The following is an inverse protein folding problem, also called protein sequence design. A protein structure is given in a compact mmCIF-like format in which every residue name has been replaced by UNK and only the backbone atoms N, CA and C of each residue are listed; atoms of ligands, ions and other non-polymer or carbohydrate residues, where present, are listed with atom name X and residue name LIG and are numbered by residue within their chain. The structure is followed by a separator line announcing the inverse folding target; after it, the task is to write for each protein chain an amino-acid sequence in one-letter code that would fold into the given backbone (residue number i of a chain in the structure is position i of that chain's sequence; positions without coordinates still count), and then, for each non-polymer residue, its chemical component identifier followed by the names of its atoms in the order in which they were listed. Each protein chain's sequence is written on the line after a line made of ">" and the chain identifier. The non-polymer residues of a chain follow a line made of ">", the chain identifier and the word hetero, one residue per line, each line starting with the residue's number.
data_IF_661898847316
#
_entry.id   IF_661898847316
#
_cell.length_a   1.000
_cell.length_b   1.000
_cell.length_c   1.000
_cell.angle_alpha   90.00
_cell.angle_beta   90.00
_cell.angle_gamma   90.00
#
_symmetry.space_group_name_H-M   'P 1'
#
loop_
_entity.id
_entity.type
_entity.pdbx_description
1 polymer ?
#
# COMPACT_ATOMS: atom_id res chain seq x y z
N UNK A 1 -7.51 14.52 -21.57
CA UNK A 1 -9.16 14.26 -20.85
C UNK A 1 -8.62 15.37 -19.31
N UNK A 2 -9.37 15.78 -19.05
CA UNK A 2 -9.32 16.44 -17.68
C UNK A 2 -9.87 15.82 -16.70
N UNK A 3 -9.40 15.22 -16.19
CA UNK A 3 -10.19 14.17 -14.86
C UNK A 3 -10.89 14.79 -13.73
N UNK A 4 -11.83 14.30 -13.64
CA UNK A 4 -12.64 14.51 -12.48
C UNK A 4 -12.15 14.65 -11.19
N UNK A 5 -11.78 15.51 -10.43
CA UNK A 5 -10.94 15.35 -9.26
C UNK A 5 -12.19 16.48 -7.94
N UNK A 6 -12.16 15.81 -6.73
CA UNK A 6 -13.25 15.87 -5.99
C UNK A 6 -12.44 16.82 -4.81
N UNK A 7 -13.14 17.71 -4.38
CA UNK A 7 -12.90 18.25 -2.58
C UNK A 7 -14.21 17.94 -1.88
N UNK A 8 -13.63 17.12 -0.57
CA UNK A 8 -14.42 16.94 0.08
C UNK A 8 -15.29 17.59 1.06
N UNK A 9 -14.86 19.19 0.59
CA UNK A 9 -15.48 20.71 1.28
C UNK A 9 -16.30 20.87 0.39
N UNK A 10 -16.39 20.40 -0.53
CA UNK A 10 -17.03 21.04 -1.92
C UNK A 10 -18.26 20.61 -1.75
N UNK A 11 -19.32 20.20 -0.54
CA UNK A 11 -20.51 19.43 -0.22
C UNK A 11 -21.56 21.11 -0.28
N UNK A 12 -23.28 20.22 -0.62
CA UNK A 12 -24.20 21.38 0.93
C UNK A 12 -23.53 20.90 2.04
N UNK A 13 -24.20 21.86 2.70
CA UNK A 13 -23.55 22.30 4.17
C UNK A 13 -24.18 20.91 5.05
N UNK A 14 -25.29 20.34 5.01
CA UNK A 14 -25.77 19.31 5.57
C UNK A 14 -24.73 17.87 5.53
N UNK A 15 -24.46 17.51 4.35
CA UNK A 15 -23.60 17.01 3.83
C UNK A 15 -22.12 17.15 4.52
N UNK A 16 -21.58 18.69 4.48
CA UNK A 16 -20.25 18.78 5.46
C UNK A 16 -20.39 18.54 6.69
N UNK A 17 -21.67 19.45 7.71
CA UNK A 17 -21.65 18.36 8.89
C UNK A 17 -21.64 16.90 8.82
N UNK A 18 -22.36 16.08 8.05
CA UNK A 18 -21.79 14.74 8.46
C UNK A 18 -20.29 14.32 8.22
N UNK A 19 -19.49 15.14 7.16
CA UNK A 19 -18.60 14.85 6.92
C UNK A 19 -17.32 15.40 8.37
N UNK A 20 -17.99 16.07 9.00
CA UNK A 20 -17.29 16.94 9.78
C UNK A 20 -17.48 16.03 11.14
N UNK A 21 -18.72 14.70 11.46
CA UNK A 21 -18.77 13.90 12.37
C UNK A 21 -17.63 12.86 11.85
N UNK A 22 -17.92 12.59 10.63
CA UNK A 22 -16.61 11.48 10.69
C UNK A 22 -15.53 11.87 10.80
N UNK A 23 -14.85 12.63 10.71
CA UNK A 23 -13.65 13.31 11.04
C UNK A 23 -13.42 12.96 12.60
N UNK A 24 -14.68 13.13 13.47
CA UNK A 24 -14.46 13.21 14.72
C UNK A 24 -14.52 11.86 15.18
N UNK A 25 -14.76 10.70 14.40
CA UNK A 25 -15.03 8.70 14.75
C UNK A 25 -13.59 9.13 13.93
N UNK A 26 -13.18 9.19 12.51
CA UNK A 26 -11.78 9.32 11.98
C UNK A 26 -10.35 9.52 13.17
N UNK A 27 -10.98 10.18 13.74
CA UNK A 27 -9.61 10.76 14.83
C UNK A 27 -9.69 9.78 16.10
N UNK A 28 -11.09 9.52 16.31
CA UNK A 28 -10.88 8.62 17.52
C UNK A 28 -10.30 7.17 17.02
N UNK A 29 -10.65 6.87 16.05
CA UNK A 29 -10.31 5.62 15.36
C UNK A 29 -8.87 5.17 14.99
N UNK A 30 -7.93 6.82 14.64
CA UNK A 30 -6.72 6.29 14.86
C UNK A 30 -5.88 6.89 15.88
N UNK A 31 -6.82 7.01 17.14
CA UNK A 31 -6.01 7.56 18.35
C UNK A 31 -6.30 5.51 19.47
N UNK A 32 -6.87 5.18 19.05
CA UNK A 32 -7.41 3.50 19.01
C UNK A 32 -6.30 2.63 18.39
N UNK A 33 -6.00 3.12 17.45
CA UNK A 33 -4.89 1.98 16.49
C UNK A 33 -3.09 2.87 16.79
N UNK A 34 -3.20 3.92 16.99
CA UNK A 34 -2.15 4.46 17.95
C UNK A 34 -2.05 3.75 19.06
N UNK A 35 -2.51 3.82 19.94
CA UNK A 35 -2.51 3.16 20.87
C UNK A 35 -2.47 1.24 20.91
N UNK A 36 -2.53 1.03 19.88
CA UNK A 36 -2.73 -0.60 19.84
C UNK A 36 -4.17 -1.44 19.97
N UNK A 37 -5.24 -0.28 20.60
CA UNK A 37 -6.52 -1.00 20.35
C UNK A 37 -6.79 -1.28 19.31
N UNK A 38 -6.49 -2.35 18.40
CA UNK A 38 -6.67 -2.35 16.88
C UNK A 38 -8.66 -3.08 16.85
N UNK A 39 -8.86 -3.85 17.96
CA UNK A 39 -10.23 -3.95 17.77
C UNK A 39 -11.15 -2.51 18.18
N UNK A 40 -11.01 -1.81 19.08
CA UNK A 40 -11.27 -0.42 19.18
C UNK A 40 -11.93 0.33 18.00
N UNK A 41 -10.58 0.15 17.22
CA UNK A 41 -10.18 0.89 16.39
C UNK A 41 -11.05 0.36 14.92
N UNK A 42 -11.19 -0.83 15.17
CA UNK A 42 -12.29 -1.72 13.78
C UNK A 42 -13.47 -1.56 14.23
N UNK A 43 -14.17 -1.54 15.17
CA UNK A 43 -15.74 -1.04 15.35
C UNK A 43 -15.92 0.26 15.13
N UNK A 44 -15.19 1.37 15.15
CA UNK A 44 -15.39 2.80 14.73
C UNK A 44 -14.86 2.31 13.29
N UNK A 45 -13.78 1.95 13.15
CA UNK A 45 -13.96 1.82 11.14
C UNK A 45 -15.18 1.45 10.51
N UNK A 46 -16.19 -0.14 11.11
CA UNK A 46 -16.92 -0.05 10.19
C UNK A 46 -18.41 0.67 10.79
N UNK A 47 -18.76 0.85 11.98
CA UNK A 47 -19.87 2.30 12.02
C UNK A 47 -19.75 3.63 10.54
N UNK A 48 -18.09 3.76 10.70
CA UNK A 48 -17.93 4.97 9.42
C UNK A 48 -18.15 4.52 8.13
N UNK A 49 -18.01 3.50 8.18
CA UNK A 49 -18.37 2.20 6.98
C UNK A 49 -19.94 2.36 6.25
N UNK A 50 -20.88 2.10 7.39
CA UNK A 50 -21.88 1.97 7.58
C UNK A 50 -22.34 3.28 7.11
N UNK A 51 -22.09 4.64 7.62
CA UNK A 51 -22.43 6.23 7.52
C UNK A 51 -21.86 6.22 6.12
N UNK A 52 -21.16 6.26 5.56
CA UNK A 52 -20.53 6.32 4.44
C UNK A 52 -21.42 5.76 2.96
N UNK A 53 -21.50 4.55 3.42
CA UNK A 53 -22.71 3.28 2.57
C UNK A 53 -24.41 4.35 2.65
N UNK A 54 -24.78 4.15 3.94
CA UNK A 54 -26.00 5.13 3.50
C UNK A 54 -25.86 6.93 2.84
N UNK A 55 -24.96 7.12 3.20
CA UNK A 55 -24.56 8.65 2.43
C UNK A 55 -24.68 8.29 1.07
N UNK A 56 -23.91 7.28 0.53
CA UNK A 56 -24.01 6.70 -1.20
C UNK A 56 -25.03 6.29 -1.36
N UNK A 57 -25.64 5.85 -0.84
CA UNK A 57 -27.52 5.76 -1.35
C UNK A 57 -28.51 6.80 -1.23
N UNK A 58 -28.47 7.81 -0.39
CA UNK A 58 -28.90 8.69 -0.27
C UNK A 58 -28.96 9.48 -1.79
N UNK A 59 -27.24 10.22 -2.06
CA UNK A 59 -27.22 10.12 -2.82
C UNK A 59 -27.34 9.64 -4.41
N UNK A 60 -27.49 8.33 -4.12
CA UNK A 60 -27.72 7.42 -5.68
C UNK A 60 -29.69 7.78 -5.71
N UNK A 61 -30.36 7.99 -4.82
CA UNK A 61 -31.33 8.34 -4.61
C UNK A 61 -32.18 9.67 -5.24
N UNK A 62 -30.96 10.83 -4.85
CA UNK A 62 -31.05 12.30 -5.64
C UNK A 62 -30.47 12.07 -6.77
N UNK A 63 -30.40 11.07 -7.24
CA UNK A 63 -28.96 11.20 -8.15
C UNK A 63 -27.96 12.39 -8.48
N UNK A 64 -27.65 12.76 -7.23
CA UNK A 64 -26.00 13.19 -6.97
C UNK A 64 -24.93 12.40 -6.50
N UNK A 65 -24.66 12.73 -8.10
CA UNK A 65 -22.97 12.14 -8.38
C UNK A 65 -22.03 12.81 -7.49
N UNK A 66 -21.74 13.51 -7.23
CA UNK A 66 -20.55 14.04 -6.91
C UNK A 66 -20.75 13.55 -5.37
N UNK A 67 -22.12 13.81 -4.33
CA UNK A 67 -21.86 13.18 -3.28
C UNK A 67 -21.95 11.73 -2.67
N UNK A 68 -22.15 11.18 -4.16
CA UNK A 68 -21.87 9.50 -4.13
C UNK A 68 -20.64 9.22 -4.16
N UNK A 69 -19.49 10.19 -4.74
CA UNK A 69 -17.94 9.76 -5.13
C UNK A 69 -17.33 10.10 -3.89
N UNK A 70 -18.12 11.29 -3.47
CA UNK A 70 -17.40 11.84 -2.32
C UNK A 70 -17.20 10.70 -0.76
N UNK A 71 -18.84 9.87 -1.13
CA UNK A 71 -18.90 9.07 -0.01
C UNK A 71 -17.85 7.94 -0.35
N UNK A 72 -18.30 7.41 -1.53
CA UNK A 72 -16.79 7.00 -1.82
C UNK A 72 -15.36 6.79 -1.56
N UNK A 73 -14.85 8.15 -2.01
CA UNK A 73 -13.79 8.61 -1.26
C UNK A 73 -13.51 8.70 0.19
N UNK A 74 -14.34 9.05 1.19
CA UNK A 74 -14.31 9.09 2.18
C UNK A 74 -14.13 7.54 2.95
N UNK A 75 -15.15 6.43 2.12
CA UNK A 75 -14.73 5.11 2.78
C UNK A 75 -13.71 4.46 2.16
N UNK A 76 -12.65 4.63 1.15
CA UNK A 76 -11.85 4.21 0.34
C UNK A 76 -10.79 4.91 1.90
N UNK A 77 -10.68 6.13 2.07
CA UNK A 77 -10.02 6.83 3.75
C UNK A 77 -9.85 5.86 4.72
N UNK A 78 -11.30 5.46 4.64
CA UNK A 78 -11.55 4.48 5.82
C UNK A 78 -11.43 2.97 5.57
N UNK A 79 -11.08 2.65 4.64
CA UNK A 79 -10.40 1.62 4.17
C UNK A 79 -8.48 1.37 4.18
N UNK A 80 -8.27 2.75 3.44
CA UNK A 80 -6.83 2.78 4.24
C UNK A 80 -6.37 2.89 5.23
N UNK A 81 -7.26 3.69 6.60
CA UNK A 81 -6.98 3.49 7.90
C UNK A 81 -7.09 2.00 8.31
N UNK A 82 -8.06 1.18 8.36
CA UNK A 82 -8.02 -0.04 8.90
C UNK A 82 -7.10 -1.05 7.90
N UNK A 83 -6.77 -0.69 6.64
CA UNK A 83 -5.60 -2.02 6.23
C UNK A 83 -4.13 -1.12 6.90
N UNK A 84 -4.01 -0.18 7.65
CA UNK A 84 -2.67 0.87 8.56
C UNK A 84 -3.03 -0.46 9.48
N UNK A 85 -4.50 -0.34 10.31
CA UNK A 85 -4.12 -1.14 11.37
C UNK A 85 -4.34 -2.64 11.64
N UNK A 86 -4.81 -3.38 10.15
CA UNK A 86 -4.64 -4.34 10.34
C UNK A 86 -2.88 -4.78 9.94
N UNK A 87 -2.42 -3.87 9.05
CA UNK A 87 -0.73 -3.84 9.25
C UNK A 87 -0.31 -4.30 10.53
N UNK A 88 -0.58 -3.23 11.19
CA UNK A 88 0.45 -3.15 12.54
C UNK A 88 -0.34 -3.98 13.55
N UNK A 89 -1.63 -4.54 13.61
CA UNK A 89 -1.72 -5.78 14.32
C UNK A 89 -0.73 -7.17 14.44
N UNK A 90 -0.91 -7.52 12.85
CA UNK A 90 -0.61 -8.26 12.52
C UNK A 90 1.20 -8.24 13.06
N UNK A 91 2.19 -7.06 12.30
CA UNK A 91 3.16 -6.70 12.91
C UNK A 91 3.30 -7.58 14.01
N UNK A 92 2.88 -6.81 15.10
CA UNK A 92 2.51 -7.09 16.75
C UNK A 92 2.98 -8.58 17.08
N UNK A 93 2.14 -9.45 16.12
CA UNK A 93 2.21 -11.21 16.60
C UNK A 93 3.20 -11.60 15.64
N UNK A 94 4.31 -10.70 15.01
CA UNK A 94 5.55 -11.48 13.85
C UNK A 94 5.76 -12.19 12.98
N UNK A 95 4.54 -11.62 12.32
CA UNK A 95 3.95 -12.50 10.71
C UNK A 95 4.06 -11.24 9.54
N UNK A 96 5.27 -11.10 9.42
CA UNK A 96 5.91 -9.80 8.93
C UNK A 96 5.15 -10.33 7.28
N UNK A 97 5.49 -11.76 6.54
CA UNK A 97 5.01 -12.10 5.35
C UNK A 97 3.69 -11.77 5.33
N UNK A 98 2.21 -12.41 6.05
CA UNK A 98 0.89 -11.84 6.05
C UNK A 98 0.75 -10.09 6.04
N UNK A 99 1.53 -9.50 7.13
CA UNK A 99 1.42 -8.07 7.76
C UNK A 99 1.48 -7.33 5.71
N UNK A 100 2.34 -7.92 4.76
CA UNK A 100 2.47 -7.54 3.45
C UNK A 100 1.19 -7.26 2.41
N UNK A 101 0.11 -8.05 2.99
CA UNK A 101 -1.19 -7.90 2.53
C UNK A 101 -1.74 -6.59 2.41
N UNK A 102 -1.87 -6.36 3.60
CA UNK A 102 -2.56 -4.98 4.61
C UNK A 102 -1.88 -3.94 4.00
N UNK A 103 -0.59 -3.86 3.50
CA UNK A 103 0.09 -3.09 3.44
C UNK A 103 0.26 -2.56 1.99
N UNK A 104 -0.20 -3.80 1.08
CA UNK A 104 -0.12 -3.38 -0.08
C UNK A 104 -1.95 -2.59 -0.26
N UNK A 105 -2.90 -3.18 0.21
CA UNK A 105 -4.13 -2.61 0.58
C UNK A 105 -4.66 -1.20 0.59
N UNK A 106 -3.57 -0.71 2.02
CA UNK A 106 -3.31 0.88 2.30
C UNK A 106 -3.01 1.39 1.06
N UNK A 107 -1.70 0.61 0.23
CA UNK A 107 -0.97 1.35 -0.82
C UNK A 107 -2.08 1.81 -2.00
N UNK A 108 -3.11 1.01 -2.85
CA UNK A 108 -3.95 0.57 -3.14
C UNK A 108 -5.09 2.00 -3.18
N UNK A 109 -5.31 2.02 -1.93
CA UNK A 109 -6.49 3.21 -1.19
C UNK A 109 -5.28 4.49 -1.46
N UNK A 110 -4.68 4.71 -1.35
CA UNK A 110 -3.77 5.67 -1.49
C UNK A 110 -3.86 6.32 -2.85
N UNK A 111 -3.54 4.97 -3.90
CA UNK A 111 -3.68 5.18 -5.33
C UNK A 111 -5.05 5.98 -6.06
N UNK A 112 -6.37 5.09 -5.12
CA UNK A 112 -7.48 5.28 -5.29
C UNK A 112 -7.34 7.49 -4.87
N UNK A 113 -7.39 7.58 -3.58
CA UNK A 113 -7.44 8.41 -3.27
C UNK A 113 -6.73 9.95 -4.03
N UNK A 114 -5.41 9.93 -4.36
CA UNK A 114 -4.62 10.73 -5.38
C UNK A 114 -4.71 10.93 -6.50
N UNK A 115 -5.31 9.88 -7.25
CA UNK A 115 -6.42 9.54 -8.58
C UNK A 115 -7.97 10.88 -8.24
N UNK A 116 -8.04 10.90 -7.59
CA UNK A 116 -9.52 11.67 -7.34
C UNK A 116 -9.72 12.76 -6.44
N UNK A 117 -8.83 12.71 -5.49
CA UNK A 117 -8.81 14.31 -4.60
C UNK A 117 -8.53 14.97 -5.40
N UNK A 118 -8.90 16.42 -4.97
CA UNK A 118 -8.43 17.83 -5.67
C UNK A 118 -6.72 18.29 -4.75
N UNK A 119 -7.02 17.85 -3.08
CA UNK A 119 -5.83 18.24 -2.56
C UNK A 119 -5.48 17.19 -2.11
N UNK A 120 -4.18 16.56 -2.07
CA UNK A 120 -3.43 15.92 -1.68
C UNK A 120 -2.64 15.82 0.01
N UNK A 121 -2.96 17.00 -0.17
CA UNK A 121 -2.47 17.81 1.57
C UNK A 121 -4.17 17.73 2.55
N UNK A 122 -5.28 17.20 1.76
CA UNK A 122 -6.01 17.09 3.05
C UNK A 122 -6.00 15.84 3.71
N UNK A 123 -6.22 15.05 5.07
CA UNK A 123 -6.47 13.60 5.14
C UNK A 123 -4.84 13.52 5.50
N UNK A 124 -3.61 14.00 5.52
CA UNK A 124 -2.44 13.64 5.69
C UNK A 124 -2.05 12.18 4.61
N UNK A 125 -3.10 11.91 3.53
CA UNK A 125 -2.57 11.59 2.26
C UNK A 125 -1.25 11.45 1.74
N UNK A 126 -0.63 12.83 1.18
CA UNK A 126 0.75 12.94 1.47
C UNK A 126 1.76 11.74 2.25
N UNK A 127 1.64 12.33 3.66
CA UNK A 127 2.43 11.83 4.38
C UNK A 127 2.36 10.04 4.93
N UNK A 128 1.03 10.22 4.79
CA UNK A 128 1.07 8.67 4.31
C UNK A 128 1.45 7.31 3.75
N UNK A 129 1.24 8.26 2.41
CA UNK A 129 1.90 7.77 1.00
C UNK A 129 3.45 7.74 1.31
N UNK A 130 3.85 8.60 1.67
CA UNK A 130 5.95 8.85 2.26
C UNK A 130 5.89 7.46 2.89
N UNK A 131 4.75 7.17 4.31
CA UNK A 131 5.01 6.35 4.95
C UNK A 131 5.08 5.02 4.74
N UNK A 132 4.15 4.74 4.02
CA UNK A 132 3.59 3.55 3.59
C UNK A 132 5.07 3.16 2.64
N UNK A 133 5.23 3.72 1.74
CA UNK A 133 6.18 3.44 0.24
C UNK A 133 7.67 3.37 1.30
N UNK A 134 8.01 4.17 2.19
CA UNK A 134 8.87 3.81 3.15
C UNK A 134 9.13 2.06 3.64
N UNK A 135 7.93 2.03 4.32
CA UNK A 135 7.55 0.96 4.85
C UNK A 135 8.35 -0.43 4.09
N UNK A 136 7.24 -0.07 2.55
CA UNK A 136 7.25 -1.17 1.70
C UNK A 136 8.69 -1.00 1.39
N UNK A 137 9.69 0.06 1.19
CA UNK A 137 11.17 -0.52 0.28
C UNK A 137 12.25 -1.32 1.82
N UNK A 138 11.32 -1.60 2.52
CA UNK A 138 11.90 -2.23 3.61
C UNK A 138 11.66 -4.17 3.90
N UNK A 139 11.03 -3.88 2.45
CA UNK A 139 10.67 -5.57 2.88
C UNK A 139 11.54 -6.13 1.67
N UNK A 140 11.74 -7.84 2.36
CA UNK A 140 13.07 -8.59 1.34
C UNK A 140 12.29 -8.74 -0.15
N UNK A 141 11.36 -8.77 -0.74
CA UNK A 141 10.60 -8.77 -2.13
C UNK A 141 11.20 -7.86 -3.02
N UNK A 142 11.82 -8.79 -4.28
CA UNK A 142 12.54 -8.29 -5.07
C UNK A 142 12.00 -9.10 -6.15
N UNK A 143 11.26 -10.27 -6.48
CA UNK A 143 10.65 -11.26 -7.22
C UNK A 143 9.14 -11.34 -6.75
N UNK A 144 8.46 -11.37 -7.35
CA UNK A 144 6.75 -11.58 -7.80
C UNK A 144 6.29 -12.49 -8.72
N UNK A 145 5.14 -13.25 -8.42
CA UNK A 145 4.46 -14.14 -9.56
C UNK A 145 3.33 -13.18 -10.01
N UNK A 146 3.76 -13.77 -11.34
CA UNK A 146 2.58 -12.81 -12.53
C UNK A 146 1.86 -13.74 -13.40
N UNK A 147 0.83 -14.08 -13.10
CA UNK A 147 0.23 -14.82 -13.57
C UNK A 147 0.06 -14.63 -15.47
N UNK A 148 0.30 -15.33 -16.02
CA UNK A 148 -0.30 -15.49 -17.70
C UNK A 148 -1.23 -16.61 -18.24
N UNK A 149 -2.56 -15.51 -18.40
CA UNK A 149 -4.10 -16.30 -18.80
C UNK A 149 -4.23 -15.07 -19.94
N UNK A 150 -5.34 -15.96 -20.74
CA UNK A 150 -5.87 -15.43 -22.04
C UNK A 150 -7.50 -15.58 -21.25
N UNK A 151 -7.76 -13.79 -21.21
CA UNK A 151 -8.95 -12.94 -21.13
C UNK A 151 -9.79 -13.82 -21.84
N UNK A 152 -11.19 -15.04 -21.58
CA UNK A 152 -11.78 -14.80 -22.95
C UNK A 152 -13.23 -14.15 -22.77
N UNK A 153 -13.28 -13.46 -21.75
CA UNK A 153 -14.62 -13.18 -21.72
C UNK A 153 -14.58 -11.87 -20.64
N UNK A 154 -14.88 -10.08 -20.93
CA UNK A 154 -14.48 -9.54 -20.05
C UNK A 154 -15.54 -8.63 -20.52
N UNK A 155 -16.46 -8.12 -19.02
CA UNK A 155 -17.60 -7.15 -18.63
C UNK A 155 -17.12 -5.62 -17.86
N UNK A 156 -18.30 -5.07 -18.33
CA UNK A 156 -17.81 -3.92 -17.42
C UNK A 156 -18.44 -4.17 -15.48
N UNK A 157 -17.94 -3.55 -15.01
CA UNK A 157 -18.71 -3.76 -13.18
C UNK A 157 -20.17 -3.02 -12.95
N UNK A 158 -20.32 -1.78 -13.99
CA UNK A 158 -21.36 -1.27 -13.70
C UNK A 158 -22.54 -1.72 -14.95
N UNK A 159 -22.19 -2.01 -16.16
CA UNK A 159 -23.23 -2.37 -17.09
C UNK A 159 -23.43 -3.67 -17.14
N UNK A 160 -22.58 -4.70 -17.01
CA UNK A 160 -22.07 -6.04 -17.52
C UNK A 160 -22.29 -6.65 -18.90
N UNK A 161 -22.39 -5.32 -19.88
CA UNK A 161 -21.65 -4.73 -20.91
C UNK A 161 -20.14 -5.49 -21.38
N UNK A 162 -19.98 -5.78 -22.43
CA UNK A 162 -18.24 -5.80 -23.36
C UNK A 162 -17.99 -4.44 -23.16
N UNK A 163 -16.91 -3.94 -22.17
CA UNK A 163 -16.15 -2.67 -22.44
C UNK A 163 -15.70 -2.02 -23.86
N UNK A 164 -15.83 -3.36 -24.55
CA UNK A 164 -15.95 -2.74 -26.28
C UNK A 164 -16.98 -2.38 -26.74
N UNK A 165 -18.39 -2.76 -25.94
CA UNK A 165 -19.45 -2.51 -26.75
C UNK A 165 -19.85 -1.04 -26.76
N UNK A 166 -20.38 -0.60 -27.65
CA UNK A 166 -20.96 1.12 -28.31
C UNK A 166 -21.81 1.32 -27.15
N UNK A 167 -22.37 0.58 -26.62
CA UNK A 167 -23.59 0.81 -25.48
C UNK A 167 -22.78 1.41 -24.14
N UNK A 168 -21.43 0.79 -23.69
CA UNK A 168 -20.63 0.82 -22.64
C UNK A 168 -20.13 2.17 -22.53
N UNK A 169 -20.69 2.78 -21.75
CA UNK A 169 -20.29 4.25 -21.18
C UNK A 169 -19.09 4.43 -20.31
N UNK A 170 -18.63 3.38 -19.57
CA UNK A 170 -17.97 3.74 -18.62
C UNK A 170 -16.44 3.35 -18.99
N UNK A 171 -15.76 4.21 -18.73
CA UNK A 171 -14.10 3.90 -18.73
C UNK A 171 -13.81 3.68 -17.59
N UNK A 172 -13.14 1.86 -17.30
CA UNK A 172 -12.34 1.39 -16.75
C UNK A 172 -11.19 2.39 -15.62
N UNK A 173 -12.05 2.35 -14.71
CA UNK A 173 -10.82 3.21 -13.36
C UNK A 173 -11.31 4.44 -13.44
N UNK A 174 -12.57 4.84 -13.69
CA UNK A 174 -13.11 5.95 -13.30
C UNK A 174 -14.11 6.21 -12.45
N UNK A 175 -14.75 6.98 -11.72
CA UNK A 175 -16.03 7.11 -11.07
C UNK A 175 -17.20 7.18 -11.53
N UNK A 176 -18.18 6.57 -10.92
CA UNK A 176 -19.89 6.56 -11.26
C UNK A 176 -20.80 6.47 -10.05
N UNK A 177 -21.37 7.46 -10.15
CA UNK A 177 -21.96 7.74 -8.69
C UNK A 177 -21.78 6.59 -7.64
N UNK A 178 -20.66 7.10 -7.13
CA UNK A 178 -19.69 6.41 -5.67
C UNK A 178 -19.50 4.79 -5.95
N UNK A 179 -18.73 4.62 -7.43
CA UNK A 179 -18.58 3.28 -7.99
C UNK A 179 -17.20 3.39 -8.70
N UNK A 180 -16.02 2.33 -8.08
CA UNK A 180 -15.27 2.66 -9.62
C UNK A 180 -15.34 1.57 -10.40
N UNK A 181 -15.66 2.06 -11.76
CA UNK A 181 -16.15 1.32 -13.30
C UNK A 181 -14.63 0.58 -12.89
N UNK A 182 -14.84 -1.36 -13.16
CA UNK A 182 -13.82 -2.08 -13.65
C UNK A 182 -14.01 -2.97 -14.53
N UNK A 183 -13.36 -3.74 -14.77
CA UNK A 183 -13.51 -5.00 -15.76
C UNK A 183 -12.98 -6.02 -15.12
N UNK A 184 -14.80 -6.84 -15.24
CA UNK A 184 -14.49 -8.15 -14.55
C UNK A 184 -14.54 -8.88 -15.56
N UNK A 185 -13.34 -10.10 -15.18
CA UNK A 185 -12.85 -10.94 -16.42
C UNK A 185 -13.80 -12.24 -15.54
N UNK A 186 -14.72 -12.71 -16.58
CA UNK A 186 -15.92 -14.06 -16.19
C UNK A 186 -15.16 -15.39 -16.41
N UNK A 187 -14.16 -15.33 -17.80
CA UNK A 187 -13.79 -16.28 -18.50
C UNK A 187 -12.41 -16.43 -18.36
N UNK A 188 -11.63 -16.89 -18.36
CA UNK A 188 -9.64 -17.24 -17.93
C UNK A 188 -9.33 -18.39 -18.20
N UNK A 189 -8.65 -18.79 -19.32
CA UNK A 189 -7.95 -19.98 -19.25
C UNK A 189 -6.25 -19.45 -19.03
N UNK A 190 -5.91 -19.73 -17.99
CA UNK A 190 -4.14 -19.79 -17.08
C UNK A 190 -3.37 -20.55 -18.60
N UNK A 191 -2.47 -20.21 -18.49
CA UNK A 191 -1.58 -20.27 -19.34
C UNK A 191 0.22 -20.67 -18.68
N UNK A 192 0.28 -20.02 -17.33
CA UNK A 192 1.65 -19.92 -17.17
C UNK A 192 1.38 -18.94 -15.40
N UNK A 193 2.82 -19.15 -14.79
CA UNK A 193 3.31 -18.35 -13.72
C UNK A 193 5.09 -18.06 -14.65
N UNK A 194 5.09 -16.31 -14.11
CA UNK A 194 6.51 -15.72 -14.48
C UNK A 194 6.86 -14.66 -13.02
N UNK A 195 7.76 -15.35 -13.08
CA UNK A 195 9.19 -14.21 -11.84
C UNK A 195 9.10 -13.06 -12.67
N UNK A 196 8.89 -11.69 -11.86
CA UNK A 196 9.08 -10.40 -12.52
C UNK A 196 8.98 -9.58 -11.63
N UNK A 197 10.02 -8.88 -11.68
CA UNK A 197 10.28 -7.85 -10.54
C UNK A 197 9.40 -6.67 -10.63
N UNK A 198 8.60 -6.41 -11.41
CA UNK A 198 7.79 -5.03 -11.91
C UNK A 198 6.30 -5.97 -11.64
N UNK A 199 5.65 -6.53 -10.65
CA UNK A 199 4.21 -7.36 -10.88
C UNK A 199 3.03 -6.22 -10.98
N UNK A 200 1.63 -6.44 -11.32
CA UNK A 200 1.00 -5.25 -11.55
C UNK A 200 0.07 -5.30 -10.13
N UNK A 201 0.28 -6.94 -9.35
CA UNK A 201 -0.41 -6.94 -8.31
C UNK A 201 0.70 -7.11 -7.29
N UNK A 202 1.62 -6.53 -6.19
CA UNK A 202 2.82 -7.14 -5.40
C UNK A 202 2.34 -8.24 -4.31
N UNK A 203 1.11 -8.31 -4.01
CA UNK A 203 0.64 -9.49 -3.27
C UNK A 203 0.80 -10.79 -3.79
N UNK A 204 1.42 -11.01 -5.27
CA UNK A 204 1.72 -12.20 -5.48
C UNK A 204 3.59 -12.32 -4.85
N UNK A 205 3.60 -12.58 -3.90
CA UNK A 205 5.21 -13.11 -3.50
C UNK A 205 5.39 -13.88 -3.51
N UNK A 206 6.47 -14.58 -3.36
CA UNK A 206 7.36 -15.93 -3.94
C UNK A 206 7.97 -15.79 -1.78
N UNK A 207 6.94 -17.03 -1.20
CA UNK A 207 6.92 -16.87 0.19
C UNK A 207 8.45 -17.24 0.42
N UNK A 208 8.50 -16.76 1.77
CA UNK A 208 9.88 -16.74 2.45
C UNK A 208 9.94 -17.10 4.00
N UNK A 209 10.76 -17.99 4.25
CA UNK A 209 10.81 -18.65 5.95
C UNK A 209 11.11 -17.45 6.58
N UNK A 210 9.78 -16.84 7.74
CA UNK A 210 10.24 -16.30 8.87
C UNK A 210 10.27 -17.01 10.15
N UNK A 211 11.23 -17.45 10.62
CA UNK A 211 11.81 -17.77 11.84
C UNK A 211 11.49 -16.68 12.62
N UNK A 212 9.96 -16.60 13.64
CA UNK A 212 9.65 -15.53 14.52
C UNK A 212 10.09 -16.15 15.68
N UNK A 213 11.60 -16.78 16.39
CA UNK A 213 12.33 -17.01 17.32
C UNK A 213 13.79 -16.26 17.12
N UNK A 214 14.01 -16.35 15.69
CA UNK A 214 15.13 -15.82 15.15
C UNK A 214 15.04 -14.43 13.89
N UNK A 215 14.16 -14.02 14.27
CA UNK A 215 13.24 -13.01 12.99
C UNK A 215 14.69 -11.95 13.00
N UNK A 216 15.66 -11.33 13.12
CA UNK A 216 16.85 -11.15 12.65
C UNK A 216 17.95 -11.93 12.39
N UNK A 217 17.62 -12.96 12.07
CA UNK A 217 18.66 -13.87 11.32
C UNK A 217 17.79 -14.34 9.51
N UNK A 218 15.93 -13.54 9.59
CA UNK A 218 15.47 -13.51 8.35
C UNK A 218 15.54 -12.60 7.69
N UNK A 219 15.24 -12.89 6.66
CA UNK A 219 14.81 -11.75 5.42
C UNK A 219 14.44 -10.31 5.78
N UNK A 220 13.40 -10.53 7.15
CA UNK A 220 12.61 -9.21 7.70
C UNK A 220 12.97 -8.91 9.19
N UNK A 221 14.52 -9.08 9.07
CA UNK A 221 15.25 -8.18 10.30
C UNK A 221 14.98 -7.09 9.94
N UNK A 222 15.10 -6.06 8.80
CA UNK A 222 14.94 -4.62 8.66
C UNK A 222 13.37 -4.18 9.46
N UNK A 223 12.25 -4.50 8.67
CA UNK A 223 11.14 -4.26 9.06
C UNK A 223 10.95 -4.47 10.42
N UNK A 224 11.29 -5.55 10.95
CA UNK A 224 11.54 -5.79 12.37
C UNK A 224 11.69 -5.21 13.35
N UNK A 225 13.03 -4.43 13.08
CA UNK A 225 14.07 -3.53 13.52
C UNK A 225 13.17 -1.75 13.71
N UNK A 226 12.45 -1.87 11.86
CA UNK A 226 11.65 -0.83 11.74
C UNK A 226 10.49 -0.60 13.22
N UNK A 227 9.73 -1.57 12.87
CA UNK A 227 8.67 -2.21 13.86
C UNK A 227 8.55 -1.93 15.62
N UNK A 228 9.57 -2.70 16.06
CA UNK A 228 10.28 -2.62 17.25
C UNK A 228 10.69 -1.38 17.96
N UNK A 229 11.50 -0.44 17.04
CA UNK A 229 11.47 1.21 16.76
C UNK A 229 10.73 2.32 16.80
N UNK A 230 9.85 2.12 16.28
CA UNK A 230 8.87 3.04 15.85
C UNK A 230 7.74 2.71 17.41
N UNK A 231 7.90 1.72 17.93
CA UNK A 231 6.69 0.97 19.01
C UNK A 231 5.65 1.16 18.49
N UNK A 232 5.19 2.30 17.84
CA UNK A 232 3.69 2.62 17.53
C UNK A 232 3.06 2.90 16.34
N UNK A 233 1.86 2.79 15.63
CA UNK A 233 1.99 2.87 14.25
C UNK A 233 1.74 4.58 14.36
N UNK A 234 1.56 5.12 13.06
CA UNK A 234 1.43 6.28 12.82
C UNK A 234 2.78 7.57 13.58
N UNK A 235 3.40 6.96 13.95
CA UNK A 235 4.98 7.25 13.82
C UNK A 235 6.09 7.52 12.46
N UNK A 236 5.56 8.60 12.26
CA UNK A 236 6.52 9.00 10.56
C UNK A 236 7.93 9.06 10.93
N UNK A 237 8.85 8.38 9.86
CA UNK A 237 9.71 8.50 9.76
C UNK A 237 10.50 8.34 8.49
N UNK A 238 12.13 8.78 8.01
CA UNK A 238 12.23 9.09 6.79
C UNK A 238 13.05 7.86 6.57
N UNK A 239 13.29 7.57 5.20
CA UNK A 239 14.47 6.37 4.75
C UNK A 239 15.65 7.42 3.97
N UNK A 240 16.94 7.48 4.04
CA UNK A 240 18.05 7.61 3.70
C UNK A 240 18.41 6.67 2.99
N UNK A 241 18.75 6.55 1.67
CA UNK A 241 19.70 5.62 1.26
C UNK A 241 21.00 6.24 0.90
N UNK A 242 21.87 5.39 1.81
CA UNK A 242 23.36 5.83 2.06
C UNK A 242 24.02 4.71 1.41
N UNK A 243 25.46 4.57 1.38
CA UNK A 243 26.40 3.41 0.70
C UNK A 243 27.28 3.23 2.34
N UNK A 244 27.24 1.96 2.42
CA UNK A 244 27.87 1.90 3.40
C UNK A 244 29.25 0.67 2.72
N UNK A 245 30.39 0.58 3.20
CA UNK A 245 31.15 0.00 2.78
C UNK A 245 31.60 -1.50 4.03
N UNK A 246 32.04 -2.51 2.73
CA UNK A 246 31.60 -3.74 3.71
C UNK A 246 32.96 -4.90 2.61
N UNK A 247 33.76 -4.81 4.06
CA UNK A 247 35.35 -6.11 3.32
C UNK A 247 34.23 -7.14 2.70
N UNK A 248 35.10 -7.11 1.34
CA UNK A 248 35.37 -8.65 0.37
C UNK A 248 34.79 -9.75 1.05
N UNK A 249 35.14 -10.23 2.25
CA UNK A 249 34.64 -11.35 2.97
C UNK A 249 33.60 -11.61 3.24
N UNK A 250 32.95 -10.17 3.21
CA UNK A 250 31.06 -10.67 3.95
C UNK A 250 30.60 -11.26 2.42
N UNK A 251 30.82 -10.88 1.48
CA UNK A 251 30.27 -11.51 0.50
C UNK A 251 31.18 -12.50 -0.41
N UNK A 252 31.65 -13.56 0.75
CA UNK A 252 32.25 -14.88 0.08
C UNK A 252 32.12 -15.96 -0.47
N UNK A 253 30.50 -15.84 0.03
CA UNK A 253 29.53 -16.96 -0.80
C UNK A 253 28.54 -16.47 -2.24
N UNK A 254 29.19 -14.83 -2.48
CA UNK A 254 28.06 -14.36 -3.74
C UNK A 254 28.89 -14.75 -5.05
N UNK A 255 28.11 -15.28 -6.24
CA UNK A 255 28.61 -15.69 -7.33
C UNK A 255 29.16 -15.00 -8.58
N UNK A 256 29.72 -15.21 -8.71
CA UNK A 256 30.48 -14.42 -9.74
C UNK A 256 29.59 -13.71 -10.93
N UNK A 257 28.93 -14.94 -11.46
CA UNK A 257 27.80 -14.28 -12.11
C UNK A 257 26.43 -13.50 -11.94
N UNK A 258 26.59 -13.50 -10.79
CA UNK A 258 25.53 -13.06 -9.92
C UNK A 258 25.66 -11.16 -9.81
N UNK A 259 24.38 -10.54 -9.65
CA UNK A 259 24.53 -8.91 -9.96
C UNK A 259 25.10 -8.36 -9.11
N UNK A 260 26.13 -7.46 -9.11
CA UNK A 260 27.59 -7.04 -8.22
C UNK A 260 26.18 -6.82 -6.54
N UNK A 261 26.75 -6.70 -5.46
CA UNK A 261 26.18 -6.26 -4.56
C UNK A 261 26.46 -4.84 -4.10
N UNK A 262 27.23 -4.08 -5.18
CA UNK A 262 27.16 -2.66 -4.96
C UNK A 262 26.11 -2.21 -5.92
N UNK A 263 25.23 -3.20 -6.85
CA UNK A 263 23.83 -2.10 -6.94
C UNK A 263 24.01 -1.73 -8.75
N UNK A 264 25.28 -1.70 -8.93
CA UNK A 264 25.61 -1.20 -10.59
C UNK A 264 25.10 -2.33 -11.83
N UNK A 265 23.93 -3.15 -11.10
CA UNK A 265 23.33 -4.45 -12.34
C UNK A 265 24.44 -5.04 -13.42
N UNK A 266 25.99 -4.90 -13.08
CA UNK A 266 26.71 -5.94 -13.79
C UNK A 266 26.77 -7.14 -12.87
N UNK A 267 27.31 -8.21 -13.32
CA UNK A 267 27.66 -9.32 -13.11
C UNK A 267 28.65 -8.38 -11.91
N UNK A 268 29.29 -9.98 -10.70
CA UNK A 268 29.81 -9.34 -9.83
C UNK A 268 31.37 -9.50 -10.24
N UNK A 269 31.56 -10.33 -10.97
CA UNK A 269 32.95 -10.74 -11.65
C UNK A 269 33.70 -9.23 -12.64
N UNK A 270 32.95 -8.74 -12.84
CA UNK A 270 33.05 -7.42 -14.08
C UNK A 270 32.71 -6.48 -13.93
N UNK A 271 32.53 -6.09 -11.75
CA UNK A 271 32.27 -5.00 -11.40
C UNK A 271 33.54 -4.51 -10.01
N UNK A 272 32.97 -5.64 -8.53
CA UNK A 272 33.63 -5.44 -7.90
C UNK A 272 34.26 -6.72 -7.23
N UNK A 273 34.35 -7.90 -7.66
CA UNK A 273 35.34 -8.98 -7.69
C UNK A 273 36.28 -8.83 -6.72
N UNK A 274 37.34 -7.78 -7.79
CA UNK A 274 38.51 -7.17 -7.79
C UNK A 274 38.72 -6.56 -6.39
N UNK A 275 38.00 -5.94 -5.96
CA UNK A 275 38.13 -5.09 -5.14
C UNK A 275 38.34 -5.00 -3.59
N UNK A 276 38.87 -4.95 -2.41
CA UNK A 276 38.92 -5.10 -1.42
C UNK A 276 38.04 -4.74 -0.50
N UNK A 277 37.34 -3.84 -0.59
CA UNK A 277 36.27 -3.09 -0.41
C UNK A 277 34.86 -3.11 -1.31
N UNK A 278 33.52 -3.07 -0.68
CA UNK A 278 32.37 -3.16 -1.83
C UNK A 278 32.01 -2.36 -0.96
N UNK A 279 31.25 -1.06 -1.61
CA UNK A 279 30.35 -0.31 -1.56
C UNK A 279 28.79 -0.74 -1.53
N UNK A 280 28.12 -0.84 -0.78
CA UNK A 280 26.46 -1.45 -1.07
C UNK A 280 25.29 -0.84 -0.81
N UNK A 281 24.18 -0.37 -1.69
CA UNK A 281 23.49 0.46 -1.12
C UNK A 281 22.86 0.24 -0.08
N UNK A 282 22.18 0.76 1.09
CA UNK A 282 22.13 0.43 2.55
C UNK A 282 21.26 1.91 2.83
N UNK A 283 19.53 0.99 3.51
CA UNK A 283 19.07 2.23 4.06
C UNK A 283 19.20 3.07 5.64
N UNK A 284 19.03 3.69 5.76
CA UNK A 284 19.41 4.16 7.28
C UNK A 284 17.99 4.75 7.60
N UNK A 285 17.38 4.24 8.47
CA UNK A 285 16.28 4.89 9.28
C UNK A 285 16.28 6.24 10.27
N UNK A 286 15.38 7.00 9.95
CA UNK A 286 15.61 8.47 10.64
C UNK A 286 14.43 8.29 11.36
N UNK A 287 14.30 8.87 12.44
CA UNK A 287 13.32 9.04 13.51
C UNK A 287 13.47 10.53 13.97
N UNK A 288 12.60 11.59 13.43
CA UNK A 288 12.72 13.09 13.79
C UNK A 288 14.39 13.52 13.25
N UNK A 289 15.35 13.14 12.30
CA UNK A 289 16.56 13.23 12.34
C UNK A 289 17.83 12.33 12.79
N UNK A 290 17.05 11.34 14.29
CA UNK A 290 17.81 10.71 14.93
C UNK A 290 18.00 8.80 14.29
N UNK A 291 19.04 8.66 13.97
CA UNK A 291 19.50 7.14 13.54
C UNK A 291 18.91 6.34 14.21
N UNK A 292 17.69 5.44 13.70
CA UNK A 292 17.16 4.65 14.41
C UNK A 292 18.09 3.11 14.22
N UNK A 293 18.69 2.58 15.89
CA UNK A 293 19.62 2.01 15.91
C UNK A 293 19.38 0.58 15.92
N UNK A 294 20.08 0.39 14.63
CA UNK A 294 19.96 -1.44 14.22
C UNK A 294 19.77 -1.90 15.44
N UNK A 295 19.43 -3.30 15.98
CA UNK A 295 20.58 -4.25 16.19
C UNK A 295 21.95 -4.48 15.78
N UNK A 296 23.21 -4.97 16.03
CA UNK A 296 24.07 -5.05 15.80
C UNK A 296 24.39 -6.56 15.45
#
# INVERSE_FOLDING_TARGET
>A
MNRVQYDLTDVDINIYLCIKEYHYKIRKAINHTANKDYEGAVGLFDEIQKDCHNLKQEAKARKDEKTANISYLLNTYVLLLKSINSFWKICDSLDYQSAWSPLQDGIDCLRTLQKFMANENQLLIKEIAIYLENIEKLYPYVYFNSIEAINKTKICSLCNKSPFDPECNHIAGNLYMGEMATIVIREVEFLGISLVKNPMDKRCIVFMNCDKENIENTPFKLIHTLIKSLDKPYHFFELKLTKRTLPRQYYGSWSENSLCPCGSEKPFKECCSNKEFIENPHYEILSKGRLIQSPQ
#
